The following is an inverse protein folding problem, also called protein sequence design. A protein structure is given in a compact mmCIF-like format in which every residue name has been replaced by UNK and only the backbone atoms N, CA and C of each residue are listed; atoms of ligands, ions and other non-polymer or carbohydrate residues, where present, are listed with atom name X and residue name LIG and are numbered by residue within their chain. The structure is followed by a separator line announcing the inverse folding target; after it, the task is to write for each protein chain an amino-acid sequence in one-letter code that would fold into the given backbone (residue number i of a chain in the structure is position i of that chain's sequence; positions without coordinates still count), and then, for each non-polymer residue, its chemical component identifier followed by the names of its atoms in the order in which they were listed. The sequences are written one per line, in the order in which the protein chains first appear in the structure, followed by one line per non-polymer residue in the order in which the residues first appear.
data_IF_849497942772
#
_entry.id   IF_849497942772
#
_cell.length_a   1.000
_cell.length_b   1.000
_cell.length_c   1.000
_cell.angle_alpha   90.00
_cell.angle_beta   90.00
_cell.angle_gamma   90.00
#
_symmetry.space_group_name_H-M   'P 1'
#
loop_
_entity.id
_entity.type
_entity.pdbx_description
1 polymer ?
#
# COMPACT_ATOMS: atom_id res chain seq x y z
N UNK A 1 -24.83 13.69 8.14
CA UNK A 1 -24.42 14.09 7.01
C UNK A 1 -23.42 14.97 6.68
N UNK A 2 -23.48 16.30 7.45
CA UNK A 2 -22.52 16.74 7.95
C UNK A 2 -21.35 16.21 8.33
N UNK A 3 -21.19 15.33 8.94
CA UNK A 3 -20.21 14.59 9.58
C UNK A 3 -19.51 13.52 8.38
N UNK A 4 -19.70 13.66 7.38
CA UNK A 4 -19.40 12.66 6.36
C UNK A 4 -18.89 13.28 5.19
N UNK A 5 -18.00 14.75 5.75
CA UNK A 5 -16.84 15.64 5.10
C UNK A 5 -16.09 15.37 5.96
N UNK A 6 -15.62 15.38 6.95
CA UNK A 6 -14.79 14.97 7.68
C UNK A 6 -13.20 13.81 8.05
N UNK A 7 -13.28 13.20 7.33
CA UNK A 7 -12.41 12.17 7.27
C UNK A 7 -11.29 12.00 7.11
N UNK A 8 -10.74 13.29 7.71
CA UNK A 8 -9.22 13.15 8.88
C UNK A 8 -9.55 12.79 9.88
N UNK A 9 -10.28 11.43 9.97
CA UNK A 9 -10.49 10.45 11.21
C UNK A 9 -9.09 10.96 12.04
N UNK A 10 -9.40 11.40 13.44
CA UNK A 10 -8.97 11.31 14.49
C UNK A 10 -8.18 9.78 15.19
N UNK A 11 -7.99 9.08 15.97
CA UNK A 11 -7.22 8.39 16.50
C UNK A 11 -8.86 7.87 17.70
N UNK A 12 -9.00 9.03 18.44
CA UNK A 12 -10.36 8.91 18.99
C UNK A 12 -11.76 8.28 17.98
N UNK A 13 -11.65 9.15 17.07
CA UNK A 13 -12.93 8.73 16.17
C UNK A 13 -12.92 7.54 15.54
N UNK A 14 -11.65 7.13 15.17
CA UNK A 14 -11.12 5.16 14.41
C UNK A 14 -12.06 4.84 15.34
N UNK A 15 -11.44 4.86 16.52
CA UNK A 15 -11.39 3.69 17.99
C UNK A 15 -13.11 3.80 18.57
N UNK A 16 -14.16 4.96 17.81
CA UNK A 16 -15.49 4.97 18.24
C UNK A 16 -16.19 4.43 17.48
N UNK A 17 -15.85 4.27 15.95
CA UNK A 17 -16.24 3.62 15.19
C UNK A 17 -16.02 2.20 15.24
N UNK A 18 -17.47 1.34 15.61
CA UNK A 18 -17.54 -0.38 15.09
C UNK A 18 -16.96 -0.44 14.07
N UNK A 19 -16.81 -2.19 14.13
CA UNK A 19 -15.65 -2.43 12.71
C UNK A 19 -17.08 -2.36 11.66
N UNK A 20 -18.11 -2.29 11.95
CA UNK A 20 -19.40 -2.07 10.88
C UNK A 20 -19.83 -0.60 9.85
N UNK A 21 -18.77 -0.06 10.62
CA UNK A 21 -19.41 1.87 10.63
C UNK A 21 -18.33 2.40 9.67
N UNK A 22 -17.42 1.54 8.29
CA UNK A 22 -17.08 2.58 7.60
C UNK A 22 -16.17 1.96 6.53
N UNK A 23 -16.32 0.70 6.00
CA UNK A 23 -15.34 0.27 4.73
C UNK A 23 -15.47 1.01 3.76
N UNK A 24 -14.36 1.30 3.08
CA UNK A 24 -14.40 2.03 1.70
C UNK A 24 -13.66 1.57 0.99
N UNK A 25 -14.08 0.84 -0.26
CA UNK A 25 -13.79 -0.24 -1.44
C UNK A 25 -13.64 0.77 -2.75
N UNK A 26 -12.41 1.20 -3.25
CA UNK A 26 -12.34 1.57 -4.12
C UNK A 26 -11.20 0.78 -5.66
N UNK A 27 -12.21 1.09 -6.51
CA UNK A 27 -12.16 -0.17 -7.49
C UNK A 27 -11.36 0.47 -8.76
N UNK A 28 -10.84 -0.17 -9.84
CA UNK A 28 -10.52 -0.06 -10.97
C UNK A 28 -11.08 -0.75 -11.81
N UNK A 29 -11.80 0.25 -12.78
CA UNK A 29 -13.06 -0.55 -13.39
C UNK A 29 -12.78 -0.68 -14.94
N UNK A 30 -12.80 -1.85 -15.48
CA UNK A 30 -11.90 -2.49 -16.49
C UNK A 30 -11.89 -1.89 -18.04
N UNK A 31 -11.14 -1.90 -18.63
CA UNK A 31 -11.37 -1.37 -20.31
C UNK A 31 -11.53 -2.97 -21.12
N UNK A 32 -10.94 -2.86 -22.24
CA UNK A 32 -11.92 -3.91 -23.27
C UNK A 32 -10.42 -5.51 -23.02
N UNK A 33 -9.60 -5.53 -21.81
CA UNK A 33 -8.86 -6.37 -21.84
C UNK A 33 -9.32 -7.90 -21.29
N UNK A 34 -8.86 -9.40 -21.83
CA UNK A 34 -9.50 -10.32 -21.26
C UNK A 34 -8.88 -10.58 -19.68
N UNK A 35 -8.15 -9.73 -19.25
CA UNK A 35 -7.06 -10.24 -17.64
C UNK A 35 -8.24 -9.59 -16.47
N UNK A 36 -9.59 -8.89 -17.25
CA UNK A 36 -10.30 -7.87 -16.31
C UNK A 36 -11.10 -8.61 -15.84
N UNK A 37 -11.95 -8.12 -14.78
CA UNK A 37 -13.23 -9.08 -13.90
C UNK A 37 -14.26 -8.96 -14.56
N UNK A 38 -15.07 -10.08 -15.17
CA UNK A 38 -16.32 -10.35 -16.08
C UNK A 38 -17.28 -9.19 -14.99
N UNK A 39 -18.87 -8.79 -15.54
CA UNK A 39 -19.57 -8.36 -15.03
C UNK A 39 -19.93 -9.21 -13.80
N UNK A 40 -20.08 -11.25 -13.72
CA UNK A 40 -20.72 -11.45 -12.60
C UNK A 40 -19.24 -11.48 -11.55
N UNK A 41 -18.19 -11.31 -11.79
CA UNK A 41 -17.27 -11.12 -10.92
C UNK A 41 -17.42 -10.13 -9.90
N UNK A 42 -17.77 -9.20 -11.11
CA UNK A 42 -17.89 -7.35 -10.36
C UNK A 42 -19.29 -7.36 -9.24
N UNK A 43 -20.57 -7.88 -9.13
CA UNK A 43 -21.67 -8.30 -8.60
C UNK A 43 -21.12 -9.20 -7.75
N UNK A 44 -20.24 -10.34 -7.90
CA UNK A 44 -19.99 -11.23 -6.65
C UNK A 44 -18.83 -9.82 -5.64
N UNK A 45 -18.17 -9.67 -6.32
CA UNK A 45 -17.24 -8.40 -5.19
C UNK A 45 -18.16 -7.52 -4.39
N UNK A 46 -19.30 -7.02 -5.48
CA UNK A 46 -20.19 -5.94 -4.23
C UNK A 46 -20.69 -6.48 -3.51
N UNK A 47 -21.26 -7.30 -3.76
CA UNK A 47 -21.88 -8.51 -2.46
C UNK A 47 -21.40 -8.96 -1.39
N UNK A 48 -19.85 -9.18 -2.08
CA UNK A 48 -18.85 -9.70 -0.69
C UNK A 48 -18.66 -8.61 -0.12
N UNK A 49 -18.05 -7.39 -0.72
CA UNK A 49 -18.05 -5.95 0.22
C UNK A 49 -19.17 -5.22 1.26
N UNK A 50 -20.33 -5.54 0.97
CA UNK A 50 -21.65 -5.46 1.60
C UNK A 50 -21.23 -6.37 2.84
N UNK A 51 -20.96 -7.25 2.63
CA UNK A 51 -20.73 -8.25 3.79
C UNK A 51 -19.61 -7.94 4.33
N UNK A 52 -18.85 -7.49 4.37
CA UNK A 52 -17.58 -7.20 4.74
C UNK A 52 -17.43 -5.75 5.60
N UNK A 53 -19.03 -5.29 5.48
CA UNK A 53 -19.22 -3.74 6.10
C UNK A 53 -18.47 -2.73 5.18
N UNK A 54 -18.66 -2.70 4.17
CA UNK A 54 -18.35 -1.47 2.94
C UNK A 54 -19.37 -0.95 2.98
N UNK A 55 -19.61 0.44 3.34
CA UNK A 55 -20.47 1.83 3.03
C UNK A 55 -20.00 2.56 1.59
N UNK A 56 -18.92 2.70 1.52
CA UNK A 56 -18.86 3.59 0.58
C UNK A 56 -17.70 2.97 -1.09
N UNK A 57 -17.66 2.77 -2.21
CA UNK A 57 -17.21 2.03 -3.43
C UNK A 57 -16.41 3.76 -4.33
N UNK A 58 -15.55 3.37 -4.34
CA UNK A 58 -14.85 4.26 -5.53
C UNK A 58 -14.88 3.43 -6.90
N UNK A 59 -15.52 4.14 -8.11
CA UNK A 59 -14.85 4.09 -9.06
C UNK A 59 -13.88 4.81 -10.04
N UNK A 60 -12.94 4.21 -9.85
CA UNK A 60 -11.80 5.28 -10.82
C UNK A 60 -12.13 5.47 -12.38
N UNK A 61 -12.50 4.91 -12.99
CA UNK A 61 -13.06 4.46 -14.17
C UNK A 61 -14.40 5.25 -14.27
N UNK A 62 -15.11 6.36 -13.42
CA UNK A 62 -16.46 6.62 -14.07
C UNK A 62 -17.48 6.52 -15.18
N UNK A 63 -16.44 7.35 -16.12
CA UNK A 63 -16.52 7.88 -17.52
C UNK A 63 -16.62 6.53 -18.14
N UNK A 64 -16.13 5.24 -18.38
CA UNK A 64 -15.97 4.43 -18.55
C UNK A 64 -17.45 3.69 -17.91
N UNK A 65 -17.45 3.68 -17.13
CA UNK A 65 -18.92 2.61 -16.29
C UNK A 65 -20.22 3.16 -16.68
N UNK A 66 -20.25 4.61 -17.21
CA UNK A 66 -21.35 4.97 -17.12
C UNK A 66 -21.89 5.55 -18.68
N UNK A 67 -21.03 5.17 -19.61
CA UNK A 67 -20.67 4.74 -20.85
C UNK A 67 -21.06 3.06 -21.46
N UNK A 68 -21.57 2.70 -20.45
CA UNK A 68 -21.70 1.02 -20.98
C UNK A 68 -23.04 0.39 -20.51
N UNK A 69 -23.91 0.22 -21.30
CA UNK A 69 -25.25 -0.38 -21.00
C UNK A 69 -25.46 -1.57 -20.22
N UNK A 70 -24.27 -2.27 -20.23
CA UNK A 70 -24.37 -3.53 -19.05
C UNK A 70 -24.37 -2.90 -17.47
N UNK A 71 -23.85 -1.61 -17.27
CA UNK A 71 -23.54 -1.33 -16.38
C UNK A 71 -24.65 -0.86 -15.67
N UNK A 72 -25.95 -1.11 -15.90
CA UNK A 72 -27.43 -0.57 -14.66
C UNK A 72 -27.47 -1.83 -13.96
N UNK A 73 -27.25 -3.00 -14.08
CA UNK A 73 -27.05 -4.30 -13.10
C UNK A 73 -26.52 -4.18 -12.01
N UNK A 74 -25.07 -2.97 -12.33
CA UNK A 74 -24.24 -2.69 -11.15
C UNK A 74 -24.59 -1.43 -10.30
N UNK A 75 -25.39 -0.52 -10.69
CA UNK A 75 -25.74 0.30 -10.38
C UNK A 75 -27.10 0.36 -9.79
N UNK A 76 -27.97 -0.42 -10.03
CA UNK A 76 -29.26 -1.25 -9.18
C UNK A 76 -28.49 -1.95 -8.20
N UNK A 77 -27.66 -2.45 -7.98
CA UNK A 77 -27.02 -3.73 -7.09
C UNK A 77 -26.12 -2.51 -6.13
N UNK A 78 -25.58 -1.59 -6.66
CA UNK A 78 -24.98 -0.20 -5.29
C UNK A 78 -26.28 0.32 -4.77
N UNK A 79 -27.20 0.39 -5.70
CA UNK A 79 -28.68 1.26 -4.85
C UNK A 79 -28.96 0.41 -3.62
N UNK A 80 -29.37 -1.06 -4.28
CA UNK A 80 -30.06 -2.19 -3.14
C UNK A 80 -29.04 -2.33 -1.86
N UNK A 81 -27.61 -2.25 -2.12
CA UNK A 81 -27.01 -2.86 -1.11
C UNK A 81 -26.92 -1.34 -0.22
N UNK A 82 -27.13 0.07 -0.99
CA UNK A 82 -27.66 0.92 0.28
C UNK A 82 -25.88 1.93 0.42
N UNK A 83 -24.84 1.66 -1.09
CA UNK A 83 -23.11 2.06 -1.16
C UNK A 83 -23.02 3.15 -1.41
N UNK A 84 -22.76 4.11 -0.41
CA UNK A 84 -22.61 5.35 -1.48
C UNK A 84 -21.55 5.70 -2.18
N UNK A 85 -21.66 5.82 -3.77
CA UNK A 85 -21.11 6.00 -4.93
C UNK A 85 -20.22 7.08 -4.95
N UNK A 86 -18.85 7.50 -5.50
CA UNK A 86 -18.25 8.16 -5.92
C UNK A 86 -17.43 7.36 -6.87
N UNK A 87 -17.65 8.99 -8.23
CA UNK A 87 -17.48 8.42 -9.08
C UNK A 87 -15.96 9.51 -10.08
N UNK A 88 -14.87 8.92 -10.31
CA UNK A 88 -13.83 9.41 -11.50
C UNK A 88 -14.25 9.94 -12.80
N UNK A 89 -14.51 10.98 -13.03
CA UNK A 89 -14.35 11.24 -14.03
C UNK A 89 -12.82 12.05 -14.61
N UNK A 90 -12.46 11.25 -16.20
CA UNK A 90 -10.50 11.75 -16.19
C UNK A 90 -11.39 12.55 -17.45
N UNK A 91 -10.81 13.80 -17.97
CA UNK A 91 -11.26 14.36 -19.51
C UNK A 91 -12.19 13.94 -20.65
N UNK A 92 -13.28 13.86 -19.60
CA UNK A 92 -14.96 13.72 -20.10
C UNK A 92 -15.63 14.78 -19.67
N UNK A 93 -16.57 15.17 -20.35
CA UNK A 93 -17.78 16.13 -20.38
C UNK A 93 -19.01 14.99 -20.68
N UNK A 94 -19.64 14.81 -19.35
CA UNK A 94 -21.06 14.21 -19.19
C UNK A 94 -21.81 14.75 -20.70
N UNK A 95 -22.07 13.55 -21.00
CA UNK A 95 -23.95 14.09 -22.39
C UNK A 95 -24.82 13.96 -21.09
N UNK A 96 -26.05 13.94 -22.09
CA UNK A 96 -26.95 14.16 -21.10
C UNK A 96 -27.40 12.70 -20.79
N UNK A 97 -27.04 11.23 -21.43
CA UNK A 97 -27.33 10.25 -20.78
C UNK A 97 -27.09 10.35 -19.51
N UNK A 98 -25.37 10.14 -19.34
CA UNK A 98 -24.43 10.40 -18.30
C UNK A 98 -25.39 11.13 -17.04
N UNK A 99 -25.21 12.48 -17.25
CA UNK A 99 -26.22 13.07 -16.47
C UNK A 99 -26.99 12.52 -15.61
N UNK A 100 -28.23 12.14 -16.81
CA UNK A 100 -29.21 11.68 -16.08
C UNK A 100 -28.85 10.30 -15.07
N UNK A 101 -28.46 9.29 -15.77
CA UNK A 101 -27.56 8.26 -14.81
C UNK A 101 -27.28 8.96 -13.37
N UNK A 102 -26.05 9.76 -13.33
CA UNK A 102 -26.02 10.40 -11.99
C UNK A 102 -26.49 10.39 -11.26
N UNK A 103 -27.64 11.38 -11.70
CA UNK A 103 -29.09 12.09 -11.23
C UNK A 103 -29.73 11.07 -10.44
N UNK A 104 -30.29 9.87 -10.97
CA UNK A 104 -31.04 9.28 -10.95
C UNK A 104 -30.48 8.20 -9.72
N UNK A 105 -29.07 7.78 -9.86
CA UNK A 105 -28.99 7.44 -8.46
C UNK A 105 -27.98 7.76 -7.45
N UNK A 106 -28.20 9.21 -7.75
CA UNK A 106 -27.52 10.51 -6.65
C UNK A 106 -25.59 10.18 -6.42
N UNK A 107 -24.90 9.66 -7.37
CA UNK A 107 -23.81 9.90 -6.82
C UNK A 107 -22.90 10.76 -7.02
N UNK A 108 -21.98 11.05 -6.39
CA UNK A 108 -20.69 11.91 -6.30
C UNK A 108 -20.05 12.04 -7.23
N UNK A 109 -19.38 12.84 -7.96
CA UNK A 109 -18.97 13.18 -9.01
C UNK A 109 -17.73 14.50 -8.64
N UNK A 110 -16.17 13.11 -8.78
CA UNK A 110 -14.95 13.65 -8.59
C UNK A 110 -14.22 13.65 -10.35
N UNK A 111 -14.02 15.28 -10.55
CA UNK A 111 -12.86 15.02 -11.91
C UNK A 111 -11.83 15.29 -11.39
N UNK A 112 -10.89 14.52 -12.02
CA UNK A 112 -9.27 14.23 -11.83
C UNK A 112 -8.64 15.18 -12.61
N UNK A 113 -7.83 15.77 -11.98
CA UNK A 113 -7.04 16.83 -13.00
C UNK A 113 -5.70 16.29 -13.21
N UNK A 114 -5.24 15.90 -14.04
CA UNK A 114 -4.54 15.07 -14.94
C UNK A 114 -3.74 16.36 -15.41
N UNK A 115 -2.20 15.88 -15.78
CA UNK A 115 -1.48 17.14 -16.65
C UNK A 115 -2.02 17.24 -17.88
N UNK A 116 -2.57 18.73 -17.87
CA UNK A 116 -3.20 18.61 -19.29
C UNK A 116 -4.58 19.26 -19.09
N UNK A 117 -4.75 18.56 -18.28
CA UNK A 117 -6.33 18.78 -18.36
C UNK A 117 -6.85 20.49 -18.00
N UNK A 118 -8.11 20.77 -18.58
CA UNK A 118 -7.77 21.91 -18.89
C UNK A 118 -9.37 22.52 -17.39
N UNK A 119 -9.06 23.16 -16.57
CA UNK A 119 -10.12 23.55 -15.77
C UNK A 119 -10.96 24.23 -16.27
N UNK A 120 -11.51 24.82 -17.42
CA UNK A 120 -12.66 25.62 -17.71
C UNK A 120 -13.40 24.40 -18.28
N UNK A 121 -12.62 23.38 -19.10
CA UNK A 121 -13.39 21.84 -19.23
C UNK A 121 -14.52 21.00 -18.11
N UNK A 122 -13.53 21.52 -17.25
CA UNK A 122 -14.04 20.89 -16.10
C UNK A 122 -15.15 21.22 -14.93
N UNK A 123 -14.80 22.92 -15.10
CA UNK A 123 -16.02 23.61 -14.96
C UNK A 123 -17.31 23.79 -16.10
N UNK A 124 -17.06 23.56 -17.21
CA UNK A 124 -18.19 23.27 -18.45
C UNK A 124 -18.69 22.06 -17.66
N UNK A 125 -18.17 20.96 -17.76
CA UNK A 125 -19.04 19.41 -17.27
C UNK A 125 -19.51 19.73 -16.22
N UNK A 126 -19.10 20.09 -14.68
CA UNK A 126 -19.63 20.25 -13.56
C UNK A 126 -21.31 21.22 -13.31
N UNK A 127 -21.15 21.89 -14.76
CA UNK A 127 -21.98 22.97 -15.30
C UNK A 127 -23.12 22.36 -15.60
N UNK A 128 -23.08 21.14 -16.22
CA UNK A 128 -23.77 20.50 -17.00
C UNK A 128 -24.44 19.73 -16.02
N UNK A 129 -23.61 18.52 -15.10
CA UNK A 129 -23.84 18.25 -14.34
C UNK A 129 -25.17 18.98 -13.46
N UNK A 130 -24.75 20.50 -13.26
CA UNK A 130 -25.49 21.17 -12.31
C UNK A 130 -27.27 21.39 -12.52
N UNK A 131 -27.32 21.51 -14.01
CA UNK A 131 -27.69 21.75 -14.80
C UNK A 131 -29.11 20.88 -15.07
N UNK A 132 -28.26 19.84 -15.33
CA UNK A 132 -29.51 18.34 -15.25
C UNK A 132 -29.64 17.75 -13.46
N UNK A 133 -29.37 18.41 -12.55
CA UNK A 133 -29.65 18.68 -11.23
C UNK A 133 -28.93 17.78 -10.19
N UNK A 134 -27.77 17.69 -10.66
CA UNK A 134 -26.45 16.56 -10.20
C UNK A 134 -26.35 17.73 -8.56
N UNK A 135 -25.97 17.07 -7.52
CA UNK A 135 -25.39 17.55 -6.41
C UNK A 135 -24.13 17.92 -6.69
N UNK A 136 -23.61 18.60 -5.91
CA UNK A 136 -21.95 19.17 -5.92
C UNK A 136 -20.88 18.55 -5.85
N UNK A 137 -20.00 18.94 -7.16
CA UNK A 137 -19.59 18.37 -8.00
C UNK A 137 -17.63 18.93 -6.71
N UNK A 138 -16.61 17.22 -7.13
CA UNK A 138 -15.02 18.15 -6.36
C UNK A 138 -13.93 17.70 -7.68
N UNK A 139 -13.11 18.19 -7.60
CA UNK A 139 -11.59 18.27 -8.82
C UNK A 139 -10.46 17.77 -8.01
N UNK A 140 -10.23 16.41 -8.18
CA UNK A 140 -8.99 16.05 -7.28
C UNK A 140 -7.66 16.11 -8.75
N UNK A 141 -6.47 16.65 -8.29
CA UNK A 141 -5.33 17.65 -8.81
C UNK A 141 -4.43 15.86 -8.30
N UNK A 142 -3.55 15.34 -9.59
CA UNK A 142 -2.51 14.75 -9.33
C UNK A 142 -1.25 15.65 -9.59
N UNK A 143 0.24 15.04 -9.01
CA UNK A 143 1.41 16.59 -8.44
C UNK A 143 2.43 16.03 -9.04
N UNK A 144 2.70 15.24 -9.91
CA UNK A 144 4.44 15.07 -9.95
C UNK A 144 4.56 16.05 -11.71
N UNK A 145 3.86 16.23 -12.48
CA UNK A 145 4.38 16.78 -13.69
C UNK A 145 3.68 18.06 -13.70
N UNK A 146 2.74 19.09 -13.14
CA UNK A 146 2.01 20.04 -13.03
C UNK A 146 2.93 21.27 -12.70
N UNK A 147 3.35 22.43 -13.50
CA UNK A 147 3.63 23.31 -12.92
C UNK A 147 3.36 24.11 -11.76
N UNK A 148 3.67 24.38 -10.53
CA UNK A 148 3.43 24.98 -9.08
C UNK A 148 2.05 25.77 -9.70
N UNK A 149 2.30 27.05 -10.52
CA UNK A 149 1.74 28.14 -10.66
C UNK A 149 0.23 27.91 -11.46
N UNK A 150 0.59 26.72 -12.21
CA UNK A 150 -1.09 26.61 -13.35
C UNK A 150 -1.38 25.72 -12.55
N UNK A 151 -0.88 24.50 -10.96
CA UNK A 151 -2.05 24.01 -10.26
C UNK A 151 -2.63 25.08 -9.33
N UNK A 152 -2.23 25.98 -9.16
CA UNK A 152 -2.36 27.19 -7.70
C UNK A 152 -3.70 28.02 -8.61
N UNK A 153 -3.26 28.16 -9.80
CA UNK A 153 -4.29 29.03 -11.12
C UNK A 153 -5.39 28.29 -11.09
N UNK A 154 -5.09 26.57 -11.69
CA UNK A 154 -6.31 26.11 -11.78
C UNK A 154 -7.21 25.82 -10.34
N UNK A 155 -6.45 25.48 -9.44
CA UNK A 155 -7.43 25.23 -8.02
C UNK A 155 -7.93 26.82 -7.44
N UNK A 156 -7.77 27.64 -8.48
CA UNK A 156 -8.50 29.32 -7.76
C UNK A 156 -8.96 29.22 -8.25
N UNK A 157 -9.34 28.83 -9.71
CA UNK A 157 -10.26 29.39 -10.97
C UNK A 157 -11.53 28.17 -10.42
N UNK A 158 -11.38 26.75 -10.17
CA UNK A 158 -12.34 25.84 -10.21
C UNK A 158 -13.09 26.30 -8.51
N UNK A 159 -12.29 26.67 -7.94
CA UNK A 159 -13.25 27.34 -6.60
C UNK A 159 -14.03 28.25 -7.08
N UNK A 160 -13.21 29.21 -7.48
CA UNK A 160 -14.18 30.59 -7.74
C UNK A 160 -15.55 29.80 -8.72
N UNK A 161 -15.40 28.83 -9.46
CA UNK A 161 -16.33 28.02 -10.16
C UNK A 161 -17.37 27.66 -9.56
N UNK A 162 -17.25 27.15 -8.07
CA UNK A 162 -18.13 26.28 -7.05
C UNK A 162 -17.69 24.87 -7.05
N UNK A 163 -16.22 24.74 -7.68
CA UNK A 163 -16.03 23.43 -7.74
C UNK A 163 -15.58 23.17 -6.35
N UNK A 164 -15.24 22.17 -5.46
CA UNK A 164 -13.84 21.92 -4.57
C UNK A 164 -13.16 21.09 -4.69
N UNK A 165 -11.46 22.19 -5.07
CA UNK A 165 -10.62 21.03 -5.29
C UNK A 165 -9.89 20.70 -3.88
N UNK A 166 -9.57 19.37 -4.26
CA UNK A 166 -8.33 18.39 -3.36
C UNK A 166 -7.53 18.00 -4.21
N UNK A 167 -6.64 17.18 -2.96
CA UNK A 167 -5.55 16.44 -3.51
C UNK A 167 -6.07 15.26 -3.33
N UNK A 168 -5.36 14.60 -4.84
CA UNK A 168 -5.76 13.09 -5.01
C UNK A 168 -4.31 12.63 -4.31
N UNK A 169 -4.81 10.97 -4.30
CA UNK A 169 -3.79 9.99 -3.48
C UNK A 169 -2.29 10.15 -4.13
N UNK A 170 -1.48 10.80 -2.96
CA UNK A 170 -0.17 11.39 -3.42
C UNK A 170 0.76 10.23 -3.44
N UNK A 171 0.46 9.05 -2.87
CA UNK A 171 1.51 7.68 -3.79
C UNK A 171 1.19 7.76 -5.42
N UNK A 172 0.34 7.94 -5.42
CA UNK A 172 -0.21 7.38 -7.13
C UNK A 172 0.71 9.04 -7.67
N UNK A 173 0.32 10.17 -7.16
CA UNK A 173 0.44 11.02 -7.71
C UNK A 173 2.02 11.83 -7.46
N UNK A 174 2.74 11.34 -6.97
CA UNK A 174 4.01 12.14 -6.51
C UNK A 174 4.78 10.73 -6.57
N UNK A 175 5.87 10.78 -7.45
CA UNK A 175 6.56 9.41 -7.57
C UNK A 175 8.09 9.39 -6.62
N UNK A 176 8.32 11.52 -6.52
CA UNK A 176 9.75 11.21 -5.55
C UNK A 176 9.08 12.55 -4.37
N UNK A 177 9.68 12.92 -3.70
CA UNK A 177 9.63 13.66 -2.55
C UNK A 177 10.53 14.80 -3.11
N UNK A 178 9.80 15.40 -3.96
CA UNK A 178 10.77 16.70 -4.62
C UNK A 178 10.03 18.33 -3.77
N UNK A 179 10.94 19.03 -3.97
CA UNK A 179 10.79 20.63 -3.58
C UNK A 179 9.74 21.03 -4.33
N UNK A 180 9.27 20.85 -5.44
CA UNK A 180 8.09 21.03 -6.52
C UNK A 180 6.80 20.62 -5.61
N UNK A 181 6.52 19.51 -4.85
CA UNK A 181 5.45 19.29 -4.81
C UNK A 181 5.12 19.39 -3.06
N UNK A 182 6.32 19.91 -2.25
CA UNK A 182 6.54 20.42 -1.49
C UNK A 182 5.93 21.59 -1.19
N UNK A 183 6.76 22.87 -2.39
CA UNK A 183 5.84 23.94 -2.74
C UNK A 183 4.57 24.76 -3.13
N UNK A 184 4.06 23.04 -4.24
CA UNK A 184 2.46 23.11 -4.54
C UNK A 184 1.86 23.27 -3.02
N UNK A 185 2.29 22.17 -2.09
CA UNK A 185 1.55 21.61 -0.99
C UNK A 185 1.17 23.20 0.31
N UNK A 186 2.55 24.19 0.42
CA UNK A 186 2.07 24.94 0.52
C UNK A 186 1.67 26.01 0.50
N UNK A 187 1.53 26.57 -0.73
CA UNK A 187 0.64 27.34 -1.52
C UNK A 187 -0.47 27.05 -1.28
N UNK A 188 -1.29 26.00 -1.68
CA UNK A 188 -2.45 25.60 -2.00
C UNK A 188 -3.07 25.33 0.04
N UNK A 189 -2.57 25.28 0.65
CA UNK A 189 -2.79 25.03 2.27
C UNK A 189 -2.66 26.82 2.25
N UNK A 190 -1.82 27.64 2.08
CA UNK A 190 -2.49 29.04 2.29
C UNK A 190 -3.26 29.38 1.55
N UNK A 191 -3.99 28.87 0.26
CA UNK A 191 -4.87 29.13 -0.38
C UNK A 191 -6.57 29.12 0.41
N UNK A 192 -6.07 27.85 0.85
CA UNK A 192 -7.38 26.97 2.08
C UNK A 192 -7.69 28.24 3.07
N UNK A 193 -6.45 28.36 3.83
CA UNK A 193 -6.58 29.07 4.83
C UNK A 193 -7.09 30.43 4.31
N UNK A 194 -6.69 31.34 3.75
CA UNK A 194 -7.22 32.49 3.20
C UNK A 194 -8.37 32.12 2.96
N UNK A 195 -9.03 30.98 2.54
CA UNK A 195 -10.69 30.74 1.68
C UNK A 195 -11.44 30.66 2.93
N UNK A 196 -10.81 31.03 4.48
CA UNK A 196 -11.46 30.12 5.33
C UNK A 196 -11.80 28.35 5.26
N UNK A 197 -10.77 27.85 4.89
CA UNK A 197 -10.95 26.56 4.61
C UNK A 197 -10.10 25.70 5.33
N UNK A 198 -9.75 26.55 5.97
CA UNK A 198 -8.49 25.97 7.16
C UNK A 198 -8.78 24.47 7.97
N UNK A 199 -9.69 24.34 7.95
CA UNK A 199 -10.35 22.96 8.71
C UNK A 199 -10.50 21.84 7.77
N UNK A 200 -10.85 22.32 6.04
CA UNK A 200 -11.36 21.14 5.14
C UNK A 200 -10.48 19.86 5.67
N UNK A 201 -11.00 18.76 5.57
CA UNK A 201 -10.08 18.01 5.42
C UNK A 201 -9.95 17.49 4.57
N UNK A 202 -10.65 17.31 3.48
CA UNK A 202 -10.26 17.12 2.35
C UNK A 202 -9.48 17.77 0.94
N UNK A 203 -8.59 18.50 1.75
CA UNK A 203 -7.81 19.88 1.50
C UNK A 203 -6.45 18.75 2.28
N UNK A 204 -5.13 17.63 2.15
CA UNK A 204 -4.43 17.25 2.71
C UNK A 204 -3.70 18.34 3.18
N UNK A 205 -3.73 19.05 4.20
CA UNK A 205 -2.69 19.88 4.23
C UNK A 205 -1.10 19.03 4.62
N UNK A 206 -0.21 19.67 3.45
CA UNK A 206 1.10 19.02 4.00
C UNK A 206 1.50 18.34 4.93
N UNK A 207 2.01 17.19 4.81
CA UNK A 207 1.81 16.00 5.36
C UNK A 207 0.90 15.25 6.51
N UNK A 208 -0.12 15.99 5.98
CA UNK A 208 -1.41 15.42 6.87
C UNK A 208 -1.80 13.55 7.09
N UNK A 209 -2.15 13.20 7.98
CA UNK A 209 -2.15 12.00 8.13
C UNK A 209 -3.53 11.74 7.16
N UNK A 210 -2.44 9.97 6.29
CA UNK A 210 -3.58 9.21 5.52
C UNK A 210 -3.80 8.12 6.31
N UNK A 211 -4.88 7.65 6.47
CA UNK A 211 -5.59 6.85 7.65
C UNK A 211 -6.27 5.75 6.64
N UNK A 212 -6.34 5.86 5.47
CA UNK A 212 -7.04 5.01 4.21
C UNK A 212 -6.36 3.43 4.22
N UNK A 213 -4.95 3.12 4.89
CA UNK A 213 -4.97 1.91 5.12
C UNK A 213 -5.59 1.38 6.27
N UNK A 214 -6.11 1.65 7.68
CA UNK A 214 -7.27 1.28 7.95
C UNK A 214 -8.38 1.15 7.45
N UNK A 215 -8.91 1.58 7.14
CA UNK A 215 -10.79 1.61 6.39
C UNK A 215 -11.03 1.98 4.92
N UNK A 216 -9.98 1.36 4.43
CA UNK A 216 -10.10 1.22 2.91
C UNK A 216 -9.32 -0.30 2.18
N UNK A 217 -10.10 -0.54 1.23
CA UNK A 217 -8.99 -1.49 0.38
C UNK A 217 -9.22 -0.92 -1.40
N UNK A 218 -8.48 -1.57 -1.89
CA UNK A 218 -8.49 -1.14 -3.27
C UNK A 218 -8.35 -2.46 -4.15
N UNK A 219 -9.38 -2.60 -5.14
CA UNK A 219 -9.46 -3.77 -6.37
C UNK A 219 -8.88 -3.27 -7.88
N UNK A 220 -7.78 -4.24 -7.90
CA UNK A 220 -7.64 -3.93 -9.09
C UNK A 220 -8.28 -4.14 -10.29
N UNK A 221 -8.84 -4.09 -11.55
CA UNK A 221 -9.67 -4.52 -12.85
C UNK A 221 -9.23 -5.92 -13.01
N UNK A 222 -8.23 -6.73 -12.33
CA UNK A 222 -7.81 -8.63 -12.73
C UNK A 222 -7.91 -8.95 -11.23
N UNK A 223 -8.85 -8.15 -10.67
CA UNK A 223 -8.98 -8.94 -9.04
C UNK A 223 -7.86 -9.18 -8.01
N UNK A 224 -7.40 -7.99 -8.01
CA UNK A 224 -6.02 -8.26 -6.60
C UNK A 224 -6.38 -7.52 -6.09
N UNK A 225 -5.92 -7.28 -5.11
CA UNK A 225 -6.72 -7.10 -3.44
C UNK A 225 -5.63 -5.98 -3.15
N UNK A 226 -5.62 -4.90 -2.54
CA UNK A 226 -4.41 -3.85 -1.95
C UNK A 226 -4.99 -3.63 -0.72
N UNK A 227 -4.36 -2.73 0.45
CA UNK A 227 -4.66 -2.31 1.21
C UNK A 227 -5.19 -0.77 1.59
N UNK A 228 -4.76 -0.22 -0.17
CA UNK A 228 -5.67 1.48 -0.54
C UNK A 228 -4.97 1.12 -1.80
N UNK A 229 -5.48 2.02 -2.95
CA UNK A 229 -4.58 2.71 -3.65
C UNK A 229 -3.62 2.99 -4.07
N UNK A 230 -2.57 3.50 -2.82
CA UNK A 230 -1.32 3.88 -2.98
C UNK A 230 -0.74 3.10 -2.41
N UNK A 231 -0.91 2.01 -1.21
CA UNK A 231 -0.08 1.11 -0.83
C UNK A 231 -0.34 -0.27 -2.18
N UNK A 232 0.58 -0.24 -2.94
CA UNK A 232 0.64 -1.52 -3.97
C UNK A 232 0.81 -2.73 -3.52
N UNK A 233 1.02 -3.70 -2.34
CA UNK A 233 1.73 -4.28 -1.96
C UNK A 233 0.37 -5.33 -2.31
N UNK A 234 0.35 -6.81 -2.83
CA UNK A 234 -0.74 -7.76 -3.64
C UNK A 234 -0.99 -8.24 -1.53
N UNK A 235 -2.19 -8.14 -1.76
CA UNK A 235 -2.83 -9.34 -0.57
C UNK A 235 -3.18 -10.52 -0.91
N UNK A 236 -3.78 -10.96 -2.30
CA UNK A 236 -4.46 -11.73 -2.81
C UNK A 236 -5.59 -11.33 -3.82
N UNK A 237 -5.76 -12.21 -4.50
CA UNK A 237 -6.94 -12.01 -5.67
C UNK A 237 -8.27 -12.93 -5.44
N UNK A 238 -9.07 -12.45 -5.71
CA UNK A 238 -10.55 -12.14 -5.79
C UNK A 238 -10.80 -13.40 -6.34
N UNK A 239 -10.32 -13.86 -7.46
CA UNK A 239 -10.68 -15.39 -8.04
C UNK A 239 -10.48 -16.48 -7.28
N UNK A 240 -9.39 -16.17 -6.73
CA UNK A 240 -8.40 -17.36 -5.86
C UNK A 240 -9.55 -17.33 -4.26
N UNK A 241 -9.54 -16.15 -3.71
CA UNK A 241 -10.61 -16.41 -2.51
C UNK A 241 -11.24 -14.82 -2.05
N UNK A 242 -12.81 -15.46 -1.50
CA UNK A 242 -13.34 -14.20 -1.17
C UNK A 242 -12.49 -12.62 -0.28
N UNK A 243 -12.62 -11.73 -0.98
CA UNK A 243 -12.06 -10.62 -0.52
C UNK A 243 -12.14 -10.83 1.41
N UNK A 244 -13.36 -10.93 1.85
CA UNK A 244 -13.14 -10.46 3.08
C UNK A 244 -11.98 -11.36 3.83
N UNK A 245 -11.61 -12.98 3.04
CA UNK A 245 -10.58 -13.50 3.79
C UNK A 245 -9.37 -12.96 3.67
N UNK A 246 -9.28 -12.62 2.18
CA UNK A 246 -8.13 -12.06 1.78
C UNK A 246 -7.17 -10.89 2.82
N UNK A 247 -8.44 -10.11 3.17
CA UNK A 247 -8.06 -8.95 4.60
C UNK A 247 -8.13 -9.28 6.03
N UNK A 248 -8.63 -10.36 6.21
CA UNK A 248 -8.61 -11.40 7.33
C UNK A 248 -6.74 -11.59 7.36
N UNK A 249 -6.52 -12.55 6.29
CA UNK A 249 -5.91 -13.36 6.43
C UNK A 249 -4.16 -12.53 6.06
N UNK A 250 -4.61 -11.01 5.83
CA UNK A 250 -3.16 -9.84 4.65
C UNK A 250 -2.02 -9.84 6.30
N UNK A 251 -1.01 -10.48 6.36
CA UNK A 251 -0.30 -10.32 7.56
C UNK A 251 0.54 -8.69 7.26
N UNK A 252 0.37 -8.35 6.56
CA UNK A 252 0.96 -6.96 6.15
C UNK A 252 0.17 -5.89 6.62
N UNK A 253 -1.06 -6.28 6.32
CA UNK A 253 -2.05 -5.49 6.42
C UNK A 253 -2.65 -5.50 7.78
N UNK A 254 -2.31 -6.61 8.57
CA UNK A 254 -2.19 -6.19 10.05
C UNK A 254 -1.76 -5.35 10.85
N UNK A 255 0.02 -5.71 10.50
CA UNK A 255 1.29 -4.96 11.14
C UNK A 255 0.98 -3.15 10.44
N UNK A 256 0.71 -3.12 9.04
CA UNK A 256 0.15 -1.68 8.74
C UNK A 256 -0.93 -0.65 9.43
N UNK A 257 -2.31 -1.39 9.70
CA UNK A 257 -2.78 -1.05 10.48
C UNK A 257 -2.82 -1.22 11.96
N UNK A 258 -1.73 -1.65 13.04
CA UNK A 258 -1.15 -1.24 13.75
C UNK A 258 -0.07 -0.58 13.76
N UNK A 259 0.05 0.27 12.90
CA UNK A 259 1.07 1.34 12.34
C UNK A 259 2.38 1.56 13.88
N UNK A 260 1.28 2.10 14.83
CA UNK A 260 2.29 2.68 16.14
C UNK A 260 3.46 1.71 16.73
N UNK A 261 2.94 0.48 16.49
CA UNK A 261 4.20 -0.39 16.75
C UNK A 261 5.41 -0.89 16.13
N UNK A 262 4.84 -0.35 14.90
CA UNK A 262 6.13 -1.01 13.54
C UNK A 262 6.62 0.49 12.72
N UNK A 263 5.73 1.30 13.05
CA UNK A 263 6.77 2.57 11.96
C UNK A 263 7.83 2.67 12.82
N UNK A 264 9.02 3.28 11.83
CA UNK A 264 10.18 3.58 12.27
C UNK A 264 10.58 4.96 12.46
N UNK A 265 11.71 5.26 13.09
CA UNK A 265 12.34 6.71 13.47
C UNK A 265 12.32 6.99 12.39
N UNK A 266 12.65 8.62 12.12
CA UNK A 266 11.88 9.31 12.84
C UNK A 266 10.84 9.39 13.65
N UNK A 267 9.38 8.74 12.76
CA UNK A 267 8.05 9.25 13.02
C UNK A 267 7.86 8.92 14.30
N UNK A 268 8.52 7.61 14.97
CA UNK A 268 8.00 6.94 16.32
C UNK A 268 8.38 8.26 17.57
N UNK A 269 9.48 8.93 17.29
CA UNK A 269 10.01 9.96 18.28
C UNK A 269 9.40 11.59 17.91
N UNK A 270 8.55 11.10 16.97
CA UNK A 270 7.59 12.54 16.27
C UNK A 270 6.42 13.45 17.47
N UNK A 271 6.39 14.42 17.61
CA UNK A 271 5.23 15.12 18.96
C UNK A 271 4.15 14.77 18.01
N UNK A 272 4.06 14.57 16.60
CA UNK A 272 2.50 14.67 15.54
C UNK A 272 2.18 12.82 15.83
N UNK A 273 3.07 11.87 16.20
CA UNK A 273 2.91 10.92 16.09
C UNK A 273 1.36 10.07 16.42
N UNK A 274 1.25 10.76 17.79
CA UNK A 274 -0.03 10.74 18.02
C UNK A 274 -1.59 10.76 17.26
N UNK A 275 -1.62 11.24 16.42
CA UNK A 275 -1.87 11.90 15.33
C UNK A 275 -1.99 11.62 13.87
N UNK A 276 -0.75 10.94 13.30
CA UNK A 276 -0.13 10.73 12.45
C UNK A 276 -0.01 9.62 12.10
N UNK A 277 -0.01 9.08 10.97
CA UNK A 277 0.75 7.66 10.39
C UNK A 277 1.43 8.15 8.85
N UNK A 278 1.24 8.96 8.62
CA UNK A 278 1.79 10.10 7.34
C UNK A 278 1.03 8.82 6.40
N UNK A 279 2.15 8.73 4.67
CA UNK A 279 1.09 8.34 3.59
C UNK A 279 1.93 6.76 3.63
N UNK A 280 1.57 5.71 4.28
CA UNK A 280 2.45 4.40 4.16
C UNK A 280 2.13 3.81 2.83
N UNK A 281 1.75 4.21 1.88
CA UNK A 281 1.74 3.72 0.19
C UNK A 281 3.00 4.62 -0.46
N UNK A 282 3.30 5.73 0.14
CA UNK A 282 4.64 6.66 -0.74
C UNK A 282 5.78 6.55 0.24
N UNK A 283 5.52 5.89 1.28
CA UNK A 283 6.73 5.16 2.53
C UNK A 283 7.67 4.05 1.31
N UNK A 284 6.30 3.19 1.27
CA UNK A 284 6.49 2.15 0.52
C UNK A 284 6.87 2.52 -1.03
N UNK A 285 6.01 3.18 -1.42
CA UNK A 285 6.87 3.35 -3.31
C UNK A 285 7.85 3.74 -3.27
N UNK A 286 8.52 4.68 -1.91
CA UNK A 286 9.87 5.48 -2.72
C UNK A 286 11.11 4.57 -1.71
N UNK A 287 10.93 3.67 -0.70
CA UNK A 287 11.81 2.88 0.22
C UNK A 287 11.91 1.53 -0.30
N UNK A 288 10.48 1.16 -0.38
CA UNK A 288 9.81 -0.46 -0.49
C UNK A 288 9.80 -0.77 0.66
N UNK A 289 9.71 0.04 1.94
CA UNK A 289 9.10 -0.37 3.37
C UNK A 289 7.94 0.49 3.59
N UNK A 290 6.68 0.20 3.94
CA UNK A 290 5.60 0.44 4.43
C UNK A 290 5.74 1.09 5.83
N UNK A 291 6.60 0.76 6.33
CA UNK A 291 6.80 1.17 7.65
C UNK A 291 8.18 2.41 7.99
N UNK A 292 8.61 2.50 7.22
CA UNK A 292 9.40 3.59 6.99
C UNK A 292 8.78 5.16 6.78
N UNK A 293 9.36 6.31 6.90
CA UNK A 293 9.11 7.62 7.00
C UNK A 293 8.54 8.16 5.99
N UNK A 294 7.26 8.90 6.06
CA UNK A 294 6.77 8.79 4.66
C UNK A 294 7.58 10.46 4.54
N UNK A 295 8.03 9.81 2.73
CA UNK A 295 9.05 11.13 2.33
C UNK A 295 8.52 12.40 1.89
N UNK A 296 7.58 12.64 1.94
CA UNK A 296 6.73 13.84 1.78
C UNK A 296 5.96 14.76 2.61
N UNK A 297 6.87 14.34 3.96
CA UNK A 297 6.73 14.81 5.39
C UNK A 297 7.43 16.12 5.18
N UNK A 298 7.42 17.33 5.40
CA UNK A 298 8.51 18.37 5.87
C UNK A 298 9.38 18.39 6.62
N UNK A 299 8.71 17.17 7.73
CA UNK A 299 9.30 17.27 9.34
C UNK A 299 10.85 16.14 8.89
N UNK A 300 10.69 15.70 7.53
CA UNK A 300 11.82 14.76 7.41
C UNK A 300 12.62 15.23 6.19
N UNK A 301 12.20 16.13 5.71
CA UNK A 301 12.70 16.70 4.72
C UNK A 301 14.06 16.73 3.99
N UNK A 302 14.67 17.01 5.52
CA UNK A 302 16.31 17.21 5.89
C UNK A 302 17.00 15.85 6.37
N UNK A 303 16.17 14.74 6.45
CA UNK A 303 16.61 13.49 7.52
C UNK A 303 15.88 12.14 5.90
N UNK A 304 15.85 12.54 4.61
CA UNK A 304 15.41 11.61 3.56
C UNK A 304 16.65 10.57 4.01
N UNK A 305 17.86 11.20 4.01
CA UNK A 305 19.25 10.28 4.30
C UNK A 305 19.40 8.84 4.88
N UNK A 306 17.83 9.44 6.13
CA UNK A 306 18.05 8.74 6.96
C UNK A 306 17.13 7.15 6.87
N UNK A 307 15.81 7.41 5.56
CA UNK A 307 14.61 6.42 5.28
C UNK A 307 15.86 5.45 4.41
N UNK A 308 16.03 4.08 4.32
CA UNK A 308 16.20 2.69 4.29
C UNK A 308 15.52 2.91 2.99
N UNK A 309 15.80 2.61 1.94
CA UNK A 309 15.60 2.30 0.75
C UNK A 309 16.06 0.65 -0.21
N UNK A 310 14.83 0.16 0.06
CA UNK A 310 15.79 -1.57 -0.78
C UNK A 310 15.79 -1.38 -2.33
N UNK A 311 16.12 -2.25 -3.03
CA UNK A 311 17.12 -3.36 -2.37
C UNK A 311 18.35 -2.83 -1.11
N UNK A 312 18.29 -3.08 0.05
CA UNK A 312 19.36 -2.97 0.99
C UNK A 312 20.51 -3.99 1.27
N UNK A 313 21.53 -3.50 1.12
CA UNK A 313 22.71 -4.29 1.25
C UNK A 313 23.53 -4.23 2.23
N UNK A 314 22.97 -4.08 4.02
CA UNK A 314 23.95 -3.96 5.02
C UNK A 314 23.29 -4.38 5.71
N UNK A 315 23.47 -6.30 5.94
CA UNK A 315 22.76 -7.21 6.37
C UNK A 315 23.11 -7.37 7.82
N UNK A 316 24.81 -6.86 8.74
CA UNK A 316 25.35 -6.90 9.55
C UNK A 316 24.59 -6.32 10.64
N UNK A 317 23.36 -5.36 10.23
CA UNK A 317 22.32 -4.41 10.68
C UNK A 317 21.67 -4.94 11.60
N UNK A 318 21.30 -5.97 11.00
CA UNK A 318 19.85 -7.14 10.77
C UNK A 318 20.03 -9.01 11.15
N UNK A 319 20.86 -8.97 11.39
CA UNK A 319 21.12 -10.53 11.17
C UNK A 319 22.35 -10.37 12.28
N UNK A 320 22.34 -11.37 13.05
CA UNK A 320 23.67 -11.24 14.08
C UNK A 320 24.75 -12.41 13.63
N UNK A 321 24.78 -12.96 12.76
CA UNK A 321 25.78 -14.19 12.09
C UNK A 321 27.06 -13.24 11.12
N UNK A 322 27.88 -12.79 11.27
CA UNK A 322 29.32 -12.77 11.22
C UNK A 322 29.84 -13.71 9.75
N UNK A 323 30.66 -12.85 9.03
CA UNK A 323 31.32 -13.66 7.98
C UNK A 323 32.32 -14.54 9.02
N UNK A 324 32.87 -16.09 8.58
CA UNK A 324 32.57 -16.58 7.21
C UNK A 324 30.96 -16.84 6.87
N UNK A 325 29.86 -17.14 8.30
CA UNK A 325 28.95 -17.66 8.39
C UNK A 325 27.87 -17.40 7.85
N UNK A 326 27.72 -16.20 7.60
CA UNK A 326 26.45 -14.49 6.95
C UNK A 326 26.75 -14.97 5.48
N UNK A 327 26.10 -15.28 4.76
CA UNK A 327 25.81 -15.69 3.50
C UNK A 327 24.75 -14.89 2.81
N UNK A 328 23.45 -13.85 3.83
CA UNK A 328 22.46 -13.35 3.23
C UNK A 328 23.44 -11.66 2.38
N UNK A 329 23.08 -11.39 1.40
CA UNK A 329 23.89 -10.16 1.02
C UNK A 329 23.08 -8.90 1.19
N UNK A 330 21.86 -8.87 0.16
CA UNK A 330 20.29 -7.89 0.49
C UNK A 330 19.28 -8.12 0.76
N UNK A 331 18.38 -7.81 1.04
CA UNK A 331 17.35 -7.45 1.17
C UNK A 331 16.21 -7.00 -0.27
N UNK A 332 16.01 -7.49 -0.81
CA UNK A 332 15.33 -6.95 -2.08
C UNK A 332 14.00 -6.54 -2.27
N UNK A 333 13.08 -7.27 -1.79
CA UNK A 333 11.74 -7.22 -1.46
C UNK A 333 11.20 -7.17 -0.28
N UNK A 334 10.10 -6.17 0.10
CA UNK A 334 8.97 -6.75 1.17
C UNK A 334 7.68 -6.32 0.11
N UNK A 335 7.01 -7.97 0.87
CA UNK A 335 5.24 -8.47 0.22
C UNK A 335 4.51 -8.42 1.74
N UNK A 336 3.66 -9.06 0.99
CA UNK A 336 2.46 -9.44 1.83
C UNK A 336 2.90 -10.30 3.54
N UNK A 337 3.01 -11.68 3.13
CA UNK A 337 3.54 -12.37 3.82
C UNK A 337 5.27 -13.28 3.29
N UNK A 338 5.65 -12.42 2.62
CA UNK A 338 7.09 -13.30 1.43
C UNK A 338 7.86 -11.50 1.50
N UNK A 339 8.67 -12.23 1.22
CA UNK A 339 10.13 -11.22 0.80
C UNK A 339 11.18 -11.97 -0.19
N UNK A 340 11.77 -11.17 -1.19
CA UNK A 340 12.57 -11.75 -2.02
C UNK A 340 14.12 -10.98 -1.50
N UNK A 341 15.28 -11.66 -1.47
CA UNK A 341 16.58 -11.86 -1.12
C UNK A 341 17.61 -11.99 -1.56
N UNK A 342 18.54 -11.68 -1.61
CA UNK A 342 19.91 -12.17 -2.55
C UNK A 342 21.22 -12.81 -1.80
N UNK A 343 21.77 -13.79 -1.94
CA UNK A 343 22.84 -14.67 -1.01
C UNK A 343 24.15 -14.71 -1.69
N UNK A 344 25.15 -14.33 -1.75
CA UNK A 344 26.72 -13.85 -2.09
C UNK A 344 27.68 -15.49 -1.40
N UNK A 345 27.94 -16.19 -2.37
CA UNK A 345 28.62 -17.20 -1.87
C UNK A 345 30.03 -17.12 -2.07
N UNK A 346 30.44 -16.55 -0.45
CA UNK A 346 32.11 -16.20 -0.52
C UNK A 346 33.07 -17.53 -0.44
N UNK A 347 34.55 -17.06 -0.89
CA UNK A 347 35.63 -18.46 -0.79
C UNK A 347 35.47 -18.69 0.45
N UNK A 348 35.10 -18.11 1.47
CA UNK A 348 35.73 -18.51 2.72
C UNK A 348 34.48 -19.32 3.53
N UNK A 349 33.09 -19.54 2.61
CA UNK A 349 32.17 -19.70 3.46
C UNK A 349 32.39 -21.53 3.92
N UNK A 350 31.76 -21.46 5.45
CA UNK A 350 32.24 -22.85 5.71
C UNK A 350 31.03 -24.10 5.50
N UNK A 351 30.15 -23.63 4.47
CA UNK A 351 29.70 -24.90 4.29
C UNK A 351 30.09 -25.10 2.59
N UNK A 352 30.91 -24.59 2.35
CA UNK A 352 31.97 -25.28 1.00
C UNK A 352 32.69 -26.30 1.36
N UNK A 353 32.56 -27.26 0.62
CA UNK A 353 33.28 -28.84 0.94
C UNK A 353 34.52 -28.56 0.35
N UNK A 354 35.40 -29.76 0.41
CA UNK A 354 36.74 -30.00 -0.47
C UNK A 354 36.57 -29.82 -2.48
N UNK A 355 35.18 -30.50 -2.34
CA UNK A 355 34.81 -30.46 -4.01
C UNK A 355 34.76 -29.24 -4.16
N UNK A 356 34.37 -27.97 -3.28
CA UNK A 356 33.92 -26.64 -3.65
C UNK A 356 32.64 -26.30 -4.19
N UNK A 357 31.49 -27.47 -3.58
CA UNK A 357 30.19 -27.50 -3.93
C UNK A 357 29.79 -27.14 -2.43
N UNK A 358 28.65 -26.43 -2.19
CA UNK A 358 27.46 -26.01 -1.08
C UNK A 358 27.18 -27.30 -0.37
N UNK A 359 27.81 -27.68 0.72
CA UNK A 359 26.80 -28.77 1.69
C UNK A 359 25.18 -27.85 1.46
N UNK A 360 23.98 -28.89 1.96
CA UNK A 360 22.67 -28.84 1.83
C UNK A 360 22.24 -28.18 3.06
N UNK A 361 23.47 -27.91 4.06
CA UNK A 361 22.96 -27.48 5.53
C UNK A 361 23.07 -25.67 5.06
N UNK A 362 23.88 -25.50 4.64
CA UNK A 362 24.12 -23.88 3.68
C UNK A 362 22.69 -23.18 3.45
N UNK A 363 22.22 -24.08 2.76
CA UNK A 363 20.69 -24.25 2.13
C UNK A 363 19.79 -23.65 2.97
N UNK A 364 19.58 -24.33 3.94
CA UNK A 364 19.13 -24.38 5.20
C UNK A 364 19.16 -23.30 6.00
N UNK A 365 20.46 -23.07 6.38
CA UNK A 365 21.56 -21.59 7.39
C UNK A 365 21.02 -20.11 5.87
N UNK A 366 20.97 -20.20 4.93
CA UNK A 366 20.34 -19.12 4.21
C UNK A 366 18.91 -18.59 4.23
N UNK A 367 18.08 -19.41 4.33
CA UNK A 367 17.22 -19.95 4.16
C UNK A 367 16.46 -19.18 5.77
N UNK A 368 17.35 -19.42 6.52
CA UNK A 368 16.99 -19.52 7.86
C UNK A 368 17.41 -17.33 8.54
N UNK A 369 18.56 -17.07 8.30
CA UNK A 369 19.09 -16.16 7.70
C UNK A 369 18.05 -14.53 7.36
N UNK A 370 17.62 -15.01 6.07
CA UNK A 370 16.81 -14.41 5.08
C UNK A 370 15.47 -14.24 6.34
N UNK A 371 15.09 -14.60 6.74
CA UNK A 371 13.58 -14.60 7.33
C UNK A 371 14.36 -13.28 8.45
N UNK A 372 15.29 -13.87 9.25
CA UNK A 372 15.82 -13.37 10.08
C UNK A 372 16.31 -11.64 9.57
N UNK A 373 16.90 -11.32 8.51
CA UNK A 373 17.19 -9.99 8.25
C UNK A 373 15.76 -9.16 8.18
N UNK A 374 14.32 -10.38 7.38
CA UNK A 374 13.24 -9.51 7.11
C UNK A 374 12.60 -9.40 8.12
N UNK A 375 12.52 -9.95 9.47
CA UNK A 375 11.63 -9.73 10.70
C UNK A 375 12.29 -8.33 11.45
N UNK A 376 13.68 -8.67 11.17
CA UNK A 376 14.67 -7.27 12.24
C UNK A 376 14.44 -6.10 11.51
N UNK A 377 14.78 -6.17 10.29
CA UNK A 377 14.52 -5.05 8.79
C UNK A 377 13.09 -4.42 9.06
N UNK A 378 12.11 -5.49 9.28
CA UNK A 378 10.21 -4.63 9.03
C UNK A 378 10.28 -4.32 10.54
N UNK A 379 10.72 -4.81 11.88
CA UNK A 379 10.68 -4.36 13.48
C UNK A 379 11.97 -2.79 13.78
N UNK A 380 12.67 -2.39 13.07
CA UNK A 380 13.96 -1.47 13.14
C UNK A 380 14.58 -1.88 14.06
N UNK A 381 14.84 -3.13 14.42
CA UNK A 381 15.88 -3.97 15.95
C UNK A 381 17.00 -4.01 15.24
N UNK A 382 17.96 -3.63 15.93
CA UNK A 382 19.47 -4.13 15.33
C UNK A 382 19.46 -5.68 15.30
N UNK A 383 18.99 -6.91 15.86
CA UNK A 383 18.47 -8.16 15.55
C UNK A 383 17.74 -9.11 16.41
N UNK A 384 16.93 -9.46 15.74
CA UNK A 384 15.94 -10.24 16.90
C UNK A 384 16.98 -11.68 16.76
N UNK A 385 16.33 -11.66 18.29
CA UNK A 385 16.94 -12.85 19.13
C UNK A 385 16.16 -14.21 18.50
N UNK A 386 16.37 -15.63 17.89
CA UNK A 386 15.49 -16.62 17.52
C UNK A 386 16.76 -17.83 17.36
N UNK A 387 15.80 -19.01 17.70
CA UNK A 387 16.36 -20.50 16.93
C UNK A 387 16.11 -20.60 15.86
N UNK A 388 16.43 -21.37 15.01
CA UNK A 388 16.28 -22.17 14.44
C UNK A 388 15.75 -23.85 14.88
N UNK A 389 14.38 -24.14 14.88
CA UNK A 389 14.01 -25.26 15.90
C UNK A 389 13.50 -26.43 14.85
N UNK A 390 13.23 -26.10 13.77
CA UNK A 390 12.72 -27.49 12.92
C UNK A 390 12.96 -26.65 11.37
N UNK A 391 13.93 -27.94 10.80
CA UNK A 391 13.75 -27.78 9.26
C UNK A 391 12.86 -29.53 8.69
N UNK A 392 11.92 -29.07 7.68
CA UNK A 392 10.78 -30.16 7.13
C UNK A 392 10.79 -29.85 5.96
N UNK A 393 9.95 -31.23 5.17
CA UNK A 393 10.12 -30.53 3.53
C UNK A 393 11.53 -30.38 2.82
N UNK A 394 12.39 -30.78 3.33
CA UNK A 394 13.71 -29.91 2.59
C UNK A 394 13.77 -30.87 1.39
N UNK A 395 14.22 -29.96 0.52
CA UNK A 395 14.83 -30.43 -0.97
C UNK A 395 16.11 -29.84 -1.45
N UNK A 396 16.70 -30.59 -2.02
CA UNK A 396 17.78 -30.14 -2.59
C UNK A 396 18.00 -30.86 -4.00
N UNK A 397 18.52 -30.03 -4.92
CA UNK A 397 17.89 -30.61 -6.60
C UNK A 397 19.16 -31.45 -6.96
N UNK A 398 20.69 -31.39 -6.11
CA UNK A 398 21.56 -31.60 -6.52
C UNK A 398 22.51 -30.85 -7.23
N UNK A 399 21.73 -29.51 -7.89
CA UNK A 399 22.48 -28.55 -8.52
C UNK A 399 23.56 -27.72 -7.91
N UNK A 400 24.70 -27.89 -8.27
CA UNK A 400 26.65 -27.45 -7.57
C UNK A 400 25.87 -25.85 -7.33
N UNK A 401 25.99 -25.35 -6.16
CA UNK A 401 26.60 -24.17 -5.64
C UNK A 401 27.85 -24.22 -5.39
N UNK A 402 28.63 -22.75 -5.83
CA UNK A 402 29.96 -22.69 -5.49
C UNK A 402 30.87 -21.26 -4.90
N UNK A 403 31.80 -21.22 -4.38
CA UNK A 403 31.93 -19.66 -3.98
C UNK A 403 32.24 -18.95 -5.60
N UNK A 404 31.51 -17.43 -5.37
CA UNK A 404 31.56 -16.86 -6.01
C UNK A 404 29.89 -16.53 -6.53
N UNK A 405 28.80 -17.69 -6.49
CA UNK A 405 27.76 -17.67 -7.00
C UNK A 405 26.84 -16.59 -6.60
N UNK A 406 25.65 -16.43 -7.64
CA UNK A 406 24.65 -15.54 -6.81
C UNK A 406 23.33 -15.64 -6.81
N UNK A 407 22.67 -15.91 -5.79
CA UNK A 407 21.27 -16.69 -5.75
C UNK A 407 20.26 -15.87 -5.15
N UNK A 408 19.39 -15.99 -5.88
CA UNK A 408 17.78 -15.54 -5.14
C UNK A 408 17.13 -16.61 -4.13
N UNK A 409 16.93 -16.24 -2.90
CA UNK A 409 16.49 -16.78 -2.06
C UNK A 409 14.98 -15.64 -1.88
N UNK A 410 13.90 -16.59 -1.50
CA UNK A 410 12.38 -16.10 -1.48
C UNK A 410 12.24 -16.66 0.17
N UNK A 411 11.44 -16.23 0.86
CA UNK A 411 10.97 -16.64 2.12
C UNK A 411 9.22 -16.19 2.27
N UNK A 412 8.53 -16.69 3.01
CA UNK A 412 7.33 -16.63 2.95
C UNK A 412 6.76 -17.14 4.07
N UNK A 413 5.88 -16.22 5.48
CA UNK A 413 5.33 -16.91 6.68
C UNK A 413 4.23 -17.76 5.92
N UNK A 414 4.08 -18.65 6.30
CA UNK A 414 2.82 -20.01 6.65
C UNK A 414 1.67 -19.38 7.73
N UNK A 415 2.94 -19.36 8.48
CA UNK A 415 2.25 -19.42 10.18
C UNK A 415 2.65 -18.29 11.40
N UNK A 416 2.04 -17.65 11.95
CA UNK A 416 2.36 -16.96 12.67
C UNK A 416 1.91 -16.80 13.66
N UNK A 417 2.67 -17.64 15.17
CA UNK A 417 1.88 -18.04 16.11
C UNK A 417 2.78 -17.24 17.33
N UNK A 418 3.10 -16.26 17.77
CA UNK A 418 4.21 -15.61 18.77
C UNK A 418 4.49 -16.71 20.14
N UNK A 419 5.42 -17.11 20.57
CA UNK A 419 6.72 -16.91 19.87
C UNK A 419 7.76 -17.63 18.81
N UNK A 420 6.27 -18.55 17.74
CA UNK A 420 6.74 -19.68 16.74
C UNK A 420 6.56 -19.07 15.71
N UNK A 421 7.33 -19.10 14.57
CA UNK A 421 6.50 -18.87 13.55
C UNK A 421 7.03 -20.09 12.54
N UNK A 422 6.12 -20.41 11.43
CA UNK A 422 6.27 -20.85 10.31
C UNK A 422 6.35 -20.64 8.98
N UNK A 423 7.69 -21.12 8.11
CA UNK A 423 7.81 -20.20 6.96
C UNK A 423 8.29 -21.08 5.70
N UNK A 424 8.60 -21.06 4.91
CA UNK A 424 8.90 -21.51 3.77
C UNK A 424 10.24 -20.83 3.02
N UNK A 425 11.14 -21.50 2.60
CA UNK A 425 11.54 -20.90 1.63
C UNK A 425 12.31 -21.71 0.57
N UNK A 426 12.43 -20.99 -0.46
CA UNK A 426 13.01 -21.49 -2.01
C UNK A 426 14.67 -20.54 -2.64
N UNK A 427 15.31 -21.32 -3.05
CA UNK A 427 16.66 -20.63 -3.54
C UNK A 427 16.65 -21.12 -4.65
N UNK A 428 17.10 -20.12 -5.79
CA UNK A 428 16.79 -20.34 -7.11
C UNK A 428 18.48 -19.59 -7.45
N UNK A 429 18.66 -20.04 -9.08
CA UNK A 429 20.18 -19.23 -9.29
C UNK A 429 19.15 -18.09 -10.20
N UNK A 430 20.41 -17.55 -10.96
CA UNK A 430 19.59 -16.16 -12.00
C UNK A 430 18.56 -16.64 -12.64
N UNK A 431 18.75 -17.24 -13.26
CA UNK A 431 17.79 -17.78 -14.42
C UNK A 431 16.62 -18.53 -13.73
N UNK A 432 16.08 -18.52 -12.61
CA UNK A 432 14.75 -18.79 -11.71
C UNK A 432 14.93 -20.33 -11.51
N UNK A 433 15.64 -21.27 -11.90
CA UNK A 433 15.80 -22.43 -11.71
C UNK A 433 16.08 -22.91 -10.10
N UNK A 434 15.40 -23.76 -9.96
CA UNK A 434 15.43 -24.59 -8.25
C UNK A 434 16.28 -24.99 -8.07
N UNK A 435 17.55 -24.85 -6.51
CA UNK A 435 18.23 -25.07 -6.02
C UNK A 435 17.61 -25.94 -5.10
N UNK A 436 17.22 -25.21 -4.15
CA UNK A 436 16.73 -25.89 -2.54
C UNK A 436 15.02 -25.13 -2.32
N UNK A 437 14.48 -25.84 -1.31
CA UNK A 437 13.12 -25.07 -0.55
C UNK A 437 12.91 -26.14 0.42
N UNK A 438 12.25 -25.74 1.64
CA UNK A 438 11.91 -26.60 2.24
C UNK A 438 11.04 -25.48 3.38
N UNK A 439 10.47 -26.12 4.83
CA UNK A 439 9.80 -25.21 5.63
C UNK A 439 10.76 -25.32 7.04
N UNK A 440 10.85 -23.99 7.62
CA UNK A 440 11.06 -23.78 8.37
C UNK A 440 10.89 -23.23 9.92
N UNK A 441 10.75 -24.22 11.01
CA UNK A 441 10.24 -23.42 12.38
C UNK A 441 11.01 -23.05 12.78
N UNK A 442 10.92 -21.39 13.05
CA UNK A 442 11.70 -20.52 13.81
C UNK A 442 10.79 -20.54 15.28
N UNK A 443 11.35 -20.03 16.61
CA UNK A 443 11.30 -19.42 17.47
C UNK A 443 12.45 -18.33 17.59
N UNK A 444 11.22 -16.91 18.01
CA UNK A 444 11.41 -15.67 17.91
C UNK A 444 11.76 -15.17 19.49
N UNK A 445 12.57 -14.88 20.19
CA UNK A 445 12.74 -14.69 21.63
C UNK A 445 12.58 -13.27 21.88
N UNK A 446 11.48 -12.85 22.49
CA UNK A 446 11.16 -11.47 22.66
C UNK A 446 11.97 -11.28 24.57
N UNK A 447 12.08 -9.58 24.91
CA UNK A 447 13.06 -9.58 26.09
C UNK A 447 11.90 -10.38 27.27
N UNK A 448 10.79 -10.61 26.90
CA UNK A 448 10.39 -11.36 28.48
C UNK A 448 10.38 -12.88 28.40
N UNK A 449 10.66 -13.61 27.52
CA UNK A 449 11.24 -14.47 27.58
C UNK A 449 12.61 -15.05 27.38
N UNK A 450 13.28 -13.45 27.09
CA UNK A 450 14.98 -13.78 27.43
C UNK A 450 15.15 -13.46 28.55
N UNK A 451 14.48 -13.02 29.57
CA UNK A 451 14.70 -12.76 30.97
C UNK A 451 13.88 -13.90 32.10
N UNK A 452 13.75 -15.21 31.00
CA UNK A 452 13.15 -16.56 31.47
C UNK A 452 14.67 -16.94 31.46
N UNK A 453 15.43 -17.07 30.86
CA UNK A 453 16.88 -17.26 30.95
C UNK A 453 17.67 -17.19 31.57
N UNK A 454 18.48 -17.98 32.56
CA UNK A 454 19.67 -17.48 33.09
C UNK A 454 20.53 -16.51 32.07
N UNK A 455 21.16 -15.21 32.83
CA UNK A 455 22.10 -14.75 32.14
C UNK A 455 23.03 -14.87 32.51
N UNK A 456 23.89 -16.03 32.12
CA UNK A 456 25.07 -16.71 32.27
C UNK A 456 26.17 -15.91 31.91
#
# INVERSE_FOLDING_TARGET
MREMAQLNLSEENLAAMKPDQLFVLEMEFPGSSEEHLSMEEWKKLLSQASGCGVRKVIFREGGRLLSRPDAEFLFELCKEKNFQVELFLRDVVPDAEMCARIVKYGWHVVFEMLPGTSAEKVAEAARRLHEAGAGPVEASFVLPETEPDTVVSDWRFLRSSGIAPRLGCTALSEPSPDARCRTIRAELKRLEEEAGNAQNPRTPFVGGACFKFRYSCFVGADGTVYPCCGLRVELGNCREKPMGEILADGYMLQKVRFYRKEVKEPCKGCDSFAECAGCRGRAWKYSGDYNAADPGCDRIAGQLDKVVILPHSSPENYIPHRKPVRMIASLCRVGNNDSDLESVITEDNIFLGEDGGMDPAGFIEIGAQGLAFLDSFMRSDKYLKGMLVEVNRFVYTGRKVRAGDRIRVRTMRKYDFEPWHIALFSITDLDGNLISEGELKVCQLDESMLALFPQS
#
